data_IF_014237339159
#
_entry.id   IF_014237339159
#
_cell.length_a   1.000
_cell.length_b   1.000
_cell.length_c   1.000
_cell.angle_alpha   90.00
_cell.angle_beta   90.00
_cell.angle_gamma   90.00
#
_symmetry.space_group_name_H-M   'P 1'
#
loop_
_entity.id
_entity.type
_entity.pdbx_description
1 polymer ?
#
# COMPACT_ATOMS: atom_id res chain seq x y z
N UNK A 1 -10.83 3.81 -7.51
CA UNK A 1 -9.42 3.63 -7.86
C UNK A 1 -8.97 3.84 -6.67
N UNK A 2 -8.27 2.46 -6.11
CA UNK A 2 -7.18 2.48 -5.34
C UNK A 2 -6.68 3.43 -5.31
N UNK A 3 -5.66 4.48 -4.18
CA UNK A 3 -4.63 5.35 -4.66
C UNK A 3 -3.26 4.45 -4.99
N UNK A 4 -2.45 4.24 -5.48
CA UNK A 4 -1.31 3.27 -6.01
C UNK A 4 -0.35 3.57 -4.88
N UNK A 5 0.18 2.29 -4.37
CA UNK A 5 1.39 2.59 -3.57
C UNK A 5 2.30 3.65 -3.47
N UNK A 6 2.57 3.60 -5.07
CA UNK A 6 3.88 4.84 -5.15
C UNK A 6 2.69 6.34 -5.60
N UNK A 7 2.49 7.46 -5.14
CA UNK A 7 1.79 8.83 -4.90
C UNK A 7 2.24 9.37 -5.70
N UNK A 8 3.65 9.27 -6.87
CA UNK A 8 3.75 10.53 -7.08
C UNK A 8 4.43 9.44 -8.59
N UNK A 9 4.08 9.74 -10.21
CA UNK A 9 5.17 8.99 -11.21
C UNK A 9 6.24 9.01 -10.75
N UNK A 10 6.66 7.46 -11.49
CA UNK A 10 8.23 7.24 -11.52
C UNK A 10 8.78 7.59 -12.90
N UNK A 11 9.72 8.50 -12.54
CA UNK A 11 9.82 9.09 -13.87
C UNK A 11 12.07 8.87 -13.70
N UNK A 12 12.32 7.88 -14.76
CA UNK A 12 13.77 8.16 -14.97
C UNK A 12 14.39 9.38 -14.94
N UNK A 13 15.63 10.53 -14.31
CA UNK A 13 16.04 11.66 -14.77
C UNK A 13 17.34 11.60 -14.81
N UNK A 14 17.41 12.43 -16.26
CA UNK A 14 19.57 12.65 -16.22
C UNK A 14 19.57 13.83 -16.01
N UNK A 15 20.79 14.04 -15.09
CA UNK A 15 21.50 15.48 -14.80
C UNK A 15 21.28 15.97 -15.69
N UNK A 16 20.90 17.35 -16.16
CA UNK A 16 21.25 18.12 -16.60
C UNK A 16 22.80 18.68 -16.81
N UNK A 17 23.32 18.75 -17.75
CA UNK A 17 25.29 19.03 -18.14
C UNK A 17 25.65 19.84 -17.41
N UNK A 18 24.94 20.99 -17.26
CA UNK A 18 25.24 21.98 -16.83
C UNK A 18 25.46 22.07 -14.59
N UNK A 19 24.40 21.09 -14.63
CA UNK A 19 24.45 20.81 -13.17
C UNK A 19 25.41 20.16 -13.16
N UNK A 20 25.90 18.57 -13.85
CA UNK A 20 27.10 18.12 -13.45
C UNK A 20 28.10 18.73 -13.60
N UNK A 21 28.53 19.77 -14.69
CA UNK A 21 29.66 20.81 -15.01
C UNK A 21 29.89 21.68 -13.25
N UNK A 22 28.51 22.08 -13.19
CA UNK A 22 28.78 22.79 -11.56
C UNK A 22 28.94 21.90 -10.54
N UNK A 23 28.49 20.75 -10.39
CA UNK A 23 28.90 19.88 -9.45
C UNK A 23 30.32 18.89 -9.68
N UNK A 24 30.83 19.31 -10.75
CA UNK A 24 32.24 18.90 -10.65
C UNK A 24 33.44 19.38 -10.46
N UNK A 25 32.81 20.90 -10.95
CA UNK A 25 34.06 22.03 -10.33
C UNK A 25 34.16 22.53 -8.86
N UNK A 26 32.63 21.88 -8.13
CA UNK A 26 32.24 22.37 -6.41
C UNK A 26 33.00 21.00 -5.72
N UNK A 27 33.29 20.08 -6.46
CA UNK A 27 33.31 18.71 -5.72
C UNK A 27 35.39 18.11 -6.19
N UNK A 28 35.66 18.46 -7.08
CA UNK A 28 37.13 18.15 -7.56
C UNK A 28 37.63 16.65 -7.91
N UNK A 29 36.27 16.78 -8.41
CA UNK A 29 36.45 14.44 -9.00
C UNK A 29 37.22 14.33 -9.74
N UNK A 30 38.29 13.40 -9.80
CA UNK A 30 39.13 12.76 -10.26
C UNK A 30 38.73 11.73 -11.36
N UNK A 31 37.79 10.98 -11.05
CA UNK A 31 36.96 10.19 -12.10
C UNK A 31 35.58 10.51 -11.83
N UNK A 32 34.54 11.47 -12.10
CA UNK A 32 33.54 11.90 -12.47
C UNK A 32 32.64 10.57 -12.87
N UNK A 33 32.93 9.92 -13.68
CA UNK A 33 31.89 8.71 -14.00
C UNK A 33 31.69 7.89 -12.77
N UNK A 34 32.59 7.55 -12.17
CA UNK A 34 32.36 6.54 -10.68
C UNK A 34 31.96 7.44 -9.99
N UNK A 35 32.52 8.46 -9.29
CA UNK A 35 32.57 9.62 -8.37
C UNK A 35 31.04 10.60 -8.60
N UNK A 36 30.60 10.64 -9.42
CA UNK A 36 28.74 11.13 -9.89
C UNK A 36 28.24 10.65 -9.73
N UNK A 37 27.65 9.90 -8.55
CA UNK A 37 26.63 8.93 -8.19
C UNK A 37 25.33 9.21 -8.33
N UNK A 38 24.94 10.60 -9.17
CA UNK A 38 23.58 11.03 -8.97
C UNK A 38 23.36 11.60 -10.64
N UNK A 39 24.14 11.06 -11.73
CA UNK A 39 24.05 11.32 -12.85
C UNK A 39 22.78 11.04 -13.41
N UNK A 40 22.59 9.44 -13.17
CA UNK A 40 20.92 8.97 -13.35
C UNK A 40 20.75 8.64 -12.08
N UNK A 41 19.28 9.17 -12.26
CA UNK A 41 18.46 8.88 -10.98
C UNK A 41 16.58 8.49 -11.05
N UNK A 42 16.18 7.90 -10.08
CA UNK A 42 14.81 8.15 -9.98
C UNK A 42 14.71 7.74 -8.60
N UNK A 43 12.95 8.74 -8.15
CA UNK A 43 12.29 8.54 -7.26
C UNK A 43 11.35 8.34 -6.59
N UNK A 44 10.62 7.09 -5.37
CA UNK A 44 10.05 6.71 -5.06
C UNK A 44 9.40 7.48 -4.10
N UNK A 45 7.72 8.05 -4.34
CA UNK A 45 7.25 8.41 -3.41
C UNK A 45 5.97 7.82 -2.75
N UNK A 46 6.38 7.47 -1.60
CA UNK A 46 5.32 7.23 -0.82
C UNK A 46 4.40 7.78 -0.07
N UNK A 47 3.16 7.15 0.77
CA UNK A 47 2.92 8.44 1.63
C UNK A 47 3.17 8.25 3.19
N UNK A 48 3.73 7.04 3.97
CA UNK A 48 4.02 6.73 4.88
C UNK A 48 5.66 6.31 5.23
N UNK A 49 6.12 6.78 6.24
CA UNK A 49 7.27 5.96 6.47
C UNK A 49 7.79 4.73 6.28
N UNK A 50 6.85 4.01 7.01
CA UNK A 50 6.56 2.29 7.09
C UNK A 50 6.51 2.20 5.75
N UNK A 51 5.94 2.92 4.49
CA UNK A 51 6.15 2.08 3.32
C UNK A 51 7.35 2.37 2.64
N UNK A 52 8.21 3.62 2.87
CA UNK A 52 9.53 3.60 2.45
C UNK A 52 10.48 2.23 2.98
N UNK A 53 10.16 1.97 3.99
CA UNK A 53 11.02 0.76 4.76
C UNK A 53 10.71 -0.07 3.73
N UNK A 54 9.32 -0.91 3.25
CA UNK A 54 9.10 -1.82 1.93
C UNK A 54 9.83 -1.76 0.68
N UNK A 55 10.06 -0.54 0.24
CA UNK A 55 10.77 -0.17 -0.97
C UNK A 55 12.40 0.21 -0.80
N UNK A 56 12.53 -0.01 0.45
CA UNK A 56 14.13 0.05 0.88
C UNK A 56 14.54 -1.52 0.56
N UNK A 57 13.30 -2.44 1.63
CA UNK A 57 14.11 -3.48 1.67
C UNK A 57 13.80 -4.26 0.47
N UNK A 58 12.89 -3.73 -0.64
CA UNK A 58 12.52 -4.54 -2.29
C UNK A 58 14.16 -4.17 -3.24
N UNK A 59 14.74 -2.85 -2.93
CA UNK A 59 16.09 -2.40 -3.43
C UNK A 59 17.21 -3.41 -2.98
N UNK A 60 17.23 -3.17 -1.85
CA UNK A 60 18.16 -4.09 -1.07
C UNK A 60 18.16 -5.75 -1.56
N UNK A 61 17.00 -6.27 -1.55
CA UNK A 61 16.63 -7.88 -1.56
C UNK A 61 17.14 -8.41 -3.24
N UNK A 62 16.74 -6.68 -3.94
CA UNK A 62 17.18 -7.26 -5.67
C UNK A 62 18.72 -7.87 -5.86
N UNK A 63 18.49 -9.03 -6.90
CA UNK A 63 19.91 -9.72 -7.09
C UNK A 63 20.50 -9.11 -8.09
N UNK A 64 19.66 -8.35 -8.96
CA UNK A 64 20.61 -7.92 -10.45
C UNK A 64 21.75 -6.63 -10.14
N UNK A 65 21.45 -6.16 -8.60
CA UNK A 65 22.23 -4.67 -8.89
C UNK A 65 22.78 -5.06 -7.07
N UNK A 66 23.84 -4.27 -6.87
CA UNK A 66 24.66 -3.88 -5.60
C UNK A 66 24.17 -2.54 -5.33
N UNK A 67 22.94 -2.35 -3.91
CA UNK A 67 23.01 -1.40 -3.30
C UNK A 67 23.83 -1.00 -2.18
N UNK A 68 23.84 0.51 -2.44
CA UNK A 68 24.76 1.14 -1.15
C UNK A 68 24.00 2.37 -0.69
N UNK A 69 23.41 2.16 0.84
CA UNK A 69 23.33 3.49 1.82
C UNK A 69 24.23 4.69 1.38
N UNK A 70 23.39 6.18 0.08
CA UNK A 70 24.50 7.14 0.28
C UNK A 70 25.02 8.27 1.68
N UNK A 71 23.68 7.97 2.94
CA UNK A 71 23.83 8.49 4.13
C UNK A 71 22.91 7.78 5.18
N UNK A 72 23.66 7.14 6.25
CA UNK A 72 22.77 6.57 6.75
C UNK A 72 21.81 7.67 7.91
N UNK A 73 20.92 8.10 7.61
CA UNK A 73 20.41 9.11 8.76
C UNK A 73 19.88 8.76 9.48
N UNK A 74 19.51 7.22 10.11
CA UNK A 74 18.89 6.86 11.02
C UNK A 74 20.05 6.81 12.14
N UNK A 75 21.21 6.14 11.85
CA UNK A 75 22.81 6.29 12.60
C UNK A 75 22.89 7.98 12.77
N UNK A 76 22.82 9.02 12.06
CA UNK A 76 22.93 9.99 12.23
C UNK A 76 21.98 10.92 13.45
N UNK A 77 21.00 10.29 13.53
CA UNK A 77 19.96 10.82 13.96
C UNK A 77 20.42 10.84 16.16
N UNK A 78 20.91 9.04 15.99
CA UNK A 78 20.70 8.13 17.29
C UNK A 78 22.27 8.95 17.54
N UNK A 79 23.23 9.43 16.55
CA UNK A 79 24.47 10.11 17.38
C UNK A 79 23.93 11.67 17.57
N UNK A 80 23.19 12.45 17.09
CA UNK A 80 22.56 13.90 17.63
C UNK A 80 20.84 13.82 17.54
N UNK A 81 20.36 13.11 18.34
CA UNK A 81 18.95 13.42 18.73
C UNK A 81 18.71 15.10 18.80
N UNK A 82 18.93 16.11 18.98
CA UNK A 82 18.48 17.50 18.75
C UNK A 82 18.52 17.96 16.97
N UNK A 83 18.79 17.29 16.10
CA UNK A 83 18.90 17.43 14.53
C UNK A 83 17.43 16.60 14.51
N UNK A 84 16.87 17.81 13.92
CA UNK A 84 15.70 17.45 13.04
C UNK A 84 16.12 17.82 11.09
N UNK A 85 17.01 17.17 10.76
CA UNK A 85 17.51 17.28 9.14
C UNK A 85 16.72 16.36 8.34
N UNK A 86 17.02 16.64 7.08
CA UNK A 86 16.58 16.35 6.05
C UNK A 86 16.60 14.76 5.71
N UNK A 87 15.19 13.77 6.09
CA UNK A 87 14.85 12.67 6.15
C UNK A 87 14.63 12.08 4.71
N UNK A 88 15.53 11.50 4.14
CA UNK A 88 15.46 10.89 2.81
C UNK A 88 16.36 10.04 2.57
N UNK A 89 15.88 8.22 2.67
CA UNK A 89 16.65 7.61 2.10
C UNK A 89 17.47 7.61 0.40
N UNK A 90 18.49 7.38 0.36
CA UNK A 90 19.44 7.49 -0.82
C UNK A 90 20.18 6.21 -1.25
N UNK A 91 19.69 5.22 -2.15
CA UNK A 91 20.77 4.45 -2.70
C UNK A 91 21.31 4.46 -3.67
N UNK A 92 22.91 4.00 -3.66
CA UNK A 92 23.46 4.40 -5.06
C UNK A 92 23.77 2.98 -5.42
N UNK A 93 22.89 2.29 -6.76
CA UNK A 93 22.75 1.07 -7.20
C UNK A 93 23.85 0.74 -8.43
N UNK A 94 24.21 -0.21 -7.99
CA UNK A 94 25.02 -0.22 -9.60
C UNK A 94 25.02 -1.78 -9.79
N UNK A 95 24.87 -2.34 -11.16
CA UNK A 95 24.59 -3.42 -11.53
C UNK A 95 26.19 -4.73 -11.59
N UNK A 96 25.91 -5.73 -10.84
CA UNK A 96 26.59 -7.33 -10.60
C UNK A 96 27.43 -7.08 -11.80
N UNK A 97 26.79 -7.13 -12.98
CA UNK A 97 27.18 -7.34 -13.84
C UNK A 97 27.06 -6.59 -15.49
N UNK A 98 27.98 -6.37 -16.15
CA UNK A 98 27.97 -5.76 -17.66
C UNK A 98 25.73 -6.27 -18.09
N UNK A 99 25.42 -5.29 -18.47
CA UNK A 99 24.71 -5.72 -19.20
C UNK A 99 23.88 -4.74 -20.33
N UNK A 100 23.27 -5.33 -21.39
CA UNK A 100 23.18 -4.35 -23.04
C UNK A 100 21.56 -4.50 -22.75
N UNK A 101 21.20 -3.20 -23.27
CA UNK A 101 19.75 -3.16 -22.86
C UNK A 101 20.22 -2.06 -24.14
N UNK A 102 19.13 -1.94 -24.92
CA UNK A 102 18.17 -1.40 -26.60
C UNK A 102 20.04 -1.29 -27.29
N UNK A 103 20.66 -2.17 -27.05
CA UNK A 103 22.55 -1.74 -28.23
C UNK A 103 23.22 -1.13 -26.85
N UNK A 104 22.76 -0.53 -25.93
CA UNK A 104 23.88 0.24 -25.21
C UNK A 104 24.47 -0.86 -23.82
N UNK A 105 25.46 -0.89 -23.42
CA UNK A 105 26.65 -1.15 -22.53
C UNK A 105 26.42 -0.68 -20.97
N UNK A 106 25.26 -1.08 -20.20
CA UNK A 106 25.57 -0.45 -18.90
C UNK A 106 26.62 -1.50 -17.51
N UNK A 107 27.73 -0.86 -17.58
CA UNK A 107 28.78 -1.15 -16.78
C UNK A 107 28.73 -1.67 -14.95
N UNK A 108 28.97 -1.68 -14.51
CA UNK A 108 29.29 -2.12 -12.74
C UNK A 108 29.70 -0.63 -12.46
N UNK A 109 30.27 0.19 -12.95
CA UNK A 109 30.96 1.21 -13.12
C UNK A 109 29.83 2.50 -12.95
N UNK A 110 28.50 1.98 -13.59
CA UNK A 110 27.62 2.75 -13.88
C UNK A 110 26.48 3.21 -12.77
N UNK A 111 26.62 4.22 -11.62
CA UNK A 111 25.74 4.49 -10.53
C UNK A 111 24.71 5.26 -11.23
N UNK A 112 23.35 4.29 -10.80
CA UNK A 112 21.95 4.85 -10.47
C UNK A 112 21.41 5.50 -9.12
N UNK A 113 21.16 6.65 -8.73
CA UNK A 113 20.27 7.16 -7.68
C UNK A 113 19.22 6.95 -7.69
N UNK A 114 19.10 5.98 -6.19
CA UNK A 114 17.13 5.63 -5.97
C UNK A 114 17.20 6.92 -4.86
N UNK A 115 16.18 7.24 -4.90
CA UNK A 115 16.06 8.06 -3.87
C UNK A 115 14.14 7.77 -3.43
N UNK A 116 14.07 7.45 -1.63
CA UNK A 116 12.75 6.90 -1.45
C UNK A 116 12.63 8.07 -0.87
N UNK A 117 11.21 8.65 -0.32
CA UNK A 117 10.69 9.33 0.49
C UNK A 117 9.10 9.35 0.45
N UNK A 118 9.25 9.64 1.35
CA UNK A 118 7.25 10.29 1.89
C UNK A 118 6.86 11.46 1.03
N UNK A 119 5.67 11.90 0.63
CA UNK A 119 5.10 12.92 0.29
C UNK A 119 5.21 14.16 1.05
N UNK A 120 5.25 13.24 2.10
CA UNK A 120 6.26 15.08 3.10
C UNK A 120 6.84 15.20 3.06
N UNK A 121 8.42 14.54 2.75
CA UNK A 121 9.59 14.34 3.09
C UNK A 121 9.88 15.05 1.67
N UNK A 122 9.31 14.76 -0.06
CA UNK A 122 8.83 15.43 -0.99
C UNK A 122 8.63 16.54 -0.90
N UNK A 123 7.36 17.20 -0.39
CA UNK A 123 6.78 18.33 -0.57
C UNK A 123 8.23 19.18 0.67
N UNK A 124 8.50 18.96 1.04
CA UNK A 124 9.60 19.63 1.97
C UNK A 124 10.98 19.70 0.73
N UNK A 125 11.31 18.85 0.42
CA UNK A 125 12.74 18.31 -0.58
C UNK A 125 12.44 19.49 -1.48
N UNK A 126 11.70 19.71 -2.19
CA UNK A 126 11.24 20.70 -3.16
C UNK A 126 10.99 22.01 -2.58
N UNK A 127 10.98 22.16 -1.54
CA UNK A 127 10.98 23.32 -0.83
C UNK A 127 12.39 24.06 -0.53
N UNK A 128 13.21 23.33 -0.30
CA UNK A 128 14.41 23.87 0.98
C UNK A 128 15.55 23.25 0.06
N UNK A 129 15.33 22.19 -0.96
CA UNK A 129 16.49 21.85 -1.63
C UNK A 129 17.35 23.36 -2.23
N UNK A 130 16.94 23.90 -2.68
CA UNK A 130 17.56 25.17 -3.80
C UNK A 130 17.86 26.31 -2.80
N UNK A 131 16.78 26.40 -1.80
CA UNK A 131 16.60 27.83 -1.14
C UNK A 131 17.55 27.73 0.14
N UNK A 132 17.97 26.56 0.71
CA UNK A 132 18.76 26.53 2.14
C UNK A 132 19.87 25.56 1.90
N UNK A 133 19.99 24.44 1.42
CA UNK A 133 21.02 23.67 1.01
C UNK A 133 21.88 23.81 -0.04
N UNK A 134 21.09 24.64 -0.82
CA UNK A 134 22.41 24.73 -1.89
C UNK A 134 21.94 26.44 -2.07
N UNK A 135 21.90 27.59 -1.42
CA UNK A 135 21.23 28.88 -1.40
C UNK A 135 22.92 29.23 -2.48
N UNK A 136 22.22 30.53 -3.21
CA UNK A 136 23.30 31.18 -4.37
C UNK A 136 23.84 31.99 -3.22
N UNK A 137 23.04 32.60 -2.21
CA UNK A 137 23.61 33.38 -1.56
C UNK A 137 23.17 33.27 0.71
N UNK A 138 23.14 33.97 1.58
CA UNK A 138 23.00 34.05 2.28
C UNK A 138 21.65 33.75 3.25
N UNK A 139 21.33 32.54 3.70
CA UNK A 139 20.33 32.36 4.66
C UNK A 139 19.88 32.86 5.78
N UNK A 140 18.81 33.61 5.98
CA UNK A 140 18.38 34.63 7.18
C UNK A 140 18.14 33.08 8.59
N UNK A 141 19.10 33.37 9.80
CA UNK A 141 18.85 32.35 10.44
C UNK A 141 17.60 31.58 10.84
N UNK A 142 16.81 33.40 10.92
CA UNK A 142 14.78 33.05 11.48
C UNK A 142 14.65 31.46 10.07
N UNK A 143 15.10 31.76 9.12
CA UNK A 143 14.41 30.69 8.03
C UNK A 143 15.17 29.62 8.34
N UNK A 144 16.42 28.87 8.35
CA UNK A 144 17.18 27.90 8.83
C UNK A 144 16.11 26.98 10.40
N UNK A 145 15.36 28.31 11.43
CA UNK A 145 15.08 27.58 12.53
C UNK A 145 13.70 27.36 12.09
N UNK A 146 12.77 28.06 11.13
CA UNK A 146 11.46 27.69 10.18
C UNK A 146 11.72 26.23 9.46
N UNK A 147 12.84 26.22 9.02
CA UNK A 147 12.61 24.97 8.10
C UNK A 147 13.57 23.86 9.55
N UNK A 148 13.93 23.93 10.62
CA UNK A 148 13.88 22.66 11.51
C UNK A 148 12.46 22.40 11.98
N UNK A 149 11.93 23.60 12.26
CA UNK A 149 10.52 23.43 12.76
C UNK A 149 9.37 22.78 11.90
N UNK A 150 9.82 23.09 10.94
CA UNK A 150 8.80 22.34 9.83
C UNK A 150 9.15 20.71 9.80
N UNK A 151 10.66 20.37 9.22
CA UNK A 151 10.93 18.95 9.92
C UNK A 151 10.49 18.21 11.08
N UNK A 152 10.46 18.76 12.45
CA UNK A 152 9.94 18.57 13.85
C UNK A 152 8.51 18.37 13.57
N UNK A 153 7.70 19.08 12.97
CA UNK A 153 6.41 19.03 12.72
C UNK A 153 5.89 17.56 11.72
N UNK A 154 6.50 17.65 11.05
CA UNK A 154 6.39 16.73 9.89
C UNK A 154 6.38 15.37 10.05
N UNK A 155 7.77 15.04 10.72
CA UNK A 155 8.20 14.02 11.63
C UNK A 155 7.06 13.70 12.57
N UNK A 156 6.55 13.98 13.30
CA UNK A 156 5.31 14.13 14.13
C UNK A 156 4.49 13.40 13.46
N UNK A 157 3.69 14.32 12.38
CA UNK A 157 2.86 14.29 11.56
C UNK A 157 2.92 12.80 10.58
N UNK A 158 4.01 12.47 10.25
CA UNK A 158 4.24 10.89 10.16
C UNK A 158 4.06 9.77 10.65
N UNK A 159 4.89 10.00 11.99
CA UNK A 159 4.48 9.14 12.98
C UNK A 159 2.70 8.84 13.25
N UNK A 160 1.79 10.22 14.03
CA UNK A 160 0.99 10.28 13.66
C UNK A 160 0.11 9.33 12.80
N UNK A 161 0.18 9.31 11.79
CA UNK A 161 -0.64 8.83 10.59
C UNK A 161 -0.20 7.47 10.28
N UNK A 162 1.07 6.92 10.82
CA UNK A 162 1.56 5.51 10.69
C UNK A 162 0.76 5.03 12.16
N UNK A 163 0.85 5.52 13.10
CA UNK A 163 -0.35 4.94 14.77
C UNK A 163 -1.54 4.84 14.03
N UNK A 164 -2.24 5.60 13.29
CA UNK A 164 -3.79 5.88 13.37
C UNK A 164 -4.18 4.62 11.91
N UNK A 165 -3.18 4.32 10.86
CA UNK A 165 -3.08 3.22 10.07
C UNK A 165 -3.04 2.14 11.26
N UNK A 166 -2.13 2.09 11.68
CA UNK A 166 -2.08 0.67 12.82
C UNK A 166 -3.13 0.82 13.54
N UNK A 167 -3.98 1.62 13.99
CA UNK A 167 -5.09 1.35 14.87
C UNK A 167 -6.22 0.84 13.63
N UNK A 168 -6.10 1.34 12.20
CA UNK A 168 -7.38 0.90 11.38
C UNK A 168 -6.97 -0.30 10.90
N UNK A 169 -5.52 -0.50 10.62
CA UNK A 169 -5.65 -2.22 10.62
C UNK A 169 -5.88 -2.82 11.66
N UNK A 170 -5.64 -2.63 13.00
CA UNK A 170 -5.96 -3.79 13.93
C UNK A 170 -7.24 -3.77 14.05
N UNK A 171 -8.06 -2.72 14.26
CA UNK A 171 -9.54 -2.28 14.30
C UNK A 171 -10.49 -3.16 12.88
N UNK A 172 -9.72 -3.68 11.49
CA UNK A 172 -10.15 -4.05 10.29
C UNK A 172 -9.82 -5.85 10.24
N UNK A 173 -8.86 -5.94 11.63
CA UNK A 173 -8.17 -7.19 11.44
C UNK A 173 -9.40 -8.93 11.61
N UNK A 174 -10.05 -8.16 11.89
CA UNK A 174 -10.98 -9.66 12.02
C UNK A 174 -12.04 -9.85 11.11
N UNK A 175 -12.46 -9.06 10.32
CA UNK A 175 -12.84 -8.54 8.83
C UNK A 175 -12.14 -8.92 7.75
N UNK A 176 -11.03 -8.83 7.80
CA UNK A 176 -9.78 -9.39 6.55
C UNK A 176 -9.43 -10.45 6.84
N UNK A 177 -9.29 -10.72 7.71
CA UNK A 177 -9.03 -12.54 7.98
C UNK A 177 -10.43 -13.49 7.53
N UNK A 178 -11.31 -12.73 8.53
CA UNK A 178 -12.70 -13.63 7.88
C UNK A 178 -13.07 -13.14 6.43
N UNK A 179 -12.82 -12.47 5.70
CA UNK A 179 -12.49 -12.51 4.92
C UNK A 179 -11.64 -13.37 3.70
N UNK A 180 -10.85 -13.46 3.66
CA UNK A 180 -10.05 -14.57 3.68
C UNK A 180 -10.20 -16.56 3.93
N UNK A 181 -11.16 -16.36 4.84
CA UNK A 181 -11.29 -17.83 4.66
C UNK A 181 -12.44 -18.09 4.06
N UNK A 182 -13.68 -16.91 3.94
CA UNK A 182 -14.72 -17.26 3.12
C UNK A 182 -14.12 -17.16 1.83
N UNK A 183 -13.11 -16.38 1.29
CA UNK A 183 -12.84 -16.46 -0.14
C UNK A 183 -11.97 -18.10 -0.40
N UNK A 184 -11.46 -18.29 0.67
CA UNK A 184 -10.83 -19.96 0.36
C UNK A 184 -11.91 -20.59 0.51
N UNK A 185 -12.65 -20.89 0.71
CA UNK A 185 -14.34 -21.88 0.96
C UNK A 185 -14.80 -21.57 -0.43
N UNK A 186 -14.86 -19.96 -0.90
CA UNK A 186 -15.69 -20.00 -2.21
C UNK A 186 -15.07 -20.73 -3.18
N UNK A 187 -13.69 -20.60 -2.72
CA UNK A 187 -12.61 -21.00 -4.30
C UNK A 187 -12.68 -22.19 -4.38
N UNK A 188 -13.18 -23.68 -3.08
CA UNK A 188 -13.02 -25.02 -3.15
C UNK A 188 -14.73 -24.83 -3.47
N UNK A 189 -15.70 -24.62 -2.53
CA UNK A 189 -17.00 -25.22 -2.65
C UNK A 189 -17.96 -24.62 -4.41
N UNK A 190 -17.32 -23.17 -4.56
CA UNK A 190 -17.92 -22.95 -5.76
C UNK A 190 -17.18 -22.52 -7.24
N UNK A 191 -16.02 -22.17 -6.73
CA UNK A 191 -14.69 -21.93 -8.08
C UNK A 191 -14.23 -20.91 -8.27
N UNK A 192 -13.32 -20.57 -8.21
CA UNK A 192 -12.23 -19.50 -8.89
C UNK A 192 -12.77 -18.74 -9.57
N UNK A 193 -12.99 -19.30 -10.69
CA UNK A 193 -13.44 -18.31 -11.82
C UNK A 193 -14.59 -17.29 -11.98
N UNK A 194 -15.47 -17.87 -10.65
CA UNK A 194 -16.60 -17.13 -10.45
C UNK A 194 -16.65 -15.90 -9.48
N UNK A 195 -15.44 -15.77 -9.07
CA UNK A 195 -15.26 -14.84 -7.80
C UNK A 195 -14.82 -13.65 -8.41
N UNK A 196 -15.52 -12.44 -8.26
CA UNK A 196 -14.97 -10.78 -8.85
C UNK A 196 -13.84 -10.07 -7.48
N UNK A 197 -13.32 -9.09 -7.82
CA UNK A 197 -12.26 -8.84 -6.89
C UNK A 197 -12.92 -7.09 -6.21
N UNK A 198 -14.44 -7.58 -6.36
CA UNK A 198 -14.91 -6.74 -5.37
C UNK A 198 -15.16 -6.51 -3.98
N UNK A 199 -14.00 -6.19 -3.27
CA UNK A 199 -13.85 -6.55 -1.75
C UNK A 199 -14.94 -5.36 -0.81
N UNK A 200 -15.64 -3.97 -1.70
CA UNK A 200 -16.29 -3.34 -0.79
C UNK A 200 -17.60 -3.54 0.01
N UNK A 201 -18.59 -3.94 -1.23
CA UNK A 201 -19.62 -4.33 -0.82
C UNK A 201 -19.39 -5.19 0.60
N UNK A 202 -18.78 -6.61 0.08
CA UNK A 202 -18.05 -7.60 1.19
C UNK A 202 -17.65 -6.92 2.47
N UNK A 203 -16.91 -6.28 2.35
CA UNK A 203 -16.82 -5.27 3.64
C UNK A 203 -18.32 -4.26 4.99
N UNK A 204 -18.43 -3.70 3.78
CA UNK A 204 -20.03 -2.75 3.91
C UNK A 204 -20.94 -4.03 4.80
N UNK A 205 -20.90 -5.28 4.18
CA UNK A 205 -21.71 -6.41 5.01
C UNK A 205 -21.47 -6.58 6.05
N UNK A 206 -19.67 -7.31 6.17
CA UNK A 206 -19.36 -7.91 7.41
C UNK A 206 -18.84 -7.09 8.26
N UNK A 207 -19.06 -5.63 8.18
CA UNK A 207 -19.21 -4.97 9.26
C UNK A 207 -20.47 -4.57 9.73
N UNK A 208 -21.40 -4.29 9.14
CA UNK A 208 -22.92 -4.24 9.71
C UNK A 208 -23.21 -5.33 10.65
N UNK A 209 -22.45 -6.66 10.02
CA UNK A 209 -22.93 -8.10 11.21
C UNK A 209 -21.26 -8.35 12.18
N UNK A 210 -20.61 -7.17 12.13
CA UNK A 210 -19.25 -7.80 13.02
C UNK A 210 -19.18 -8.28 14.07
N UNK A 211 -20.46 -8.33 15.01
CA UNK A 211 -20.77 -8.63 16.09
C UNK A 211 -20.63 -10.21 15.60
N UNK A 212 -21.22 -10.65 14.50
CA UNK A 212 -21.14 -12.44 14.49
C UNK A 212 -19.76 -13.10 14.10
N UNK A 213 -18.96 -12.20 14.03
CA UNK A 213 -17.20 -12.72 13.70
C UNK A 213 -16.97 -13.00 14.82
N UNK A 214 -16.73 -15.05 14.83
CA UNK A 214 -16.71 -15.70 16.26
C UNK A 214 -15.67 -16.43 15.67
N UNK A 215 -14.35 -17.46 16.57
CA UNK A 215 -14.10 -18.41 16.32
C UNK A 215 -14.62 -19.24 15.71
N UNK A 216 -14.28 -20.01 14.65
CA UNK A 216 -15.00 -20.83 14.00
C UNK A 216 -16.31 -20.61 13.14
N UNK A 217 -16.49 -19.37 12.68
CA UNK A 217 -17.72 -18.87 11.97
C UNK A 217 -17.09 -19.63 10.82
N UNK A 218 -15.69 -19.34 10.43
CA UNK A 218 -15.67 -20.10 9.38
C UNK A 218 -15.81 -21.15 9.05
N UNK A 219 -15.71 -22.08 10.02
CA UNK A 219 -16.12 -23.59 10.05
C UNK A 219 -17.33 -24.10 9.63
N UNK A 220 -18.57 -23.29 10.33
CA UNK A 220 -19.73 -23.07 10.69
C UNK A 220 -20.33 -22.88 9.13
N UNK A 221 -19.89 -22.17 8.60
CA UNK A 221 -20.10 -21.63 7.24
C UNK A 221 -19.81 -22.98 6.12
N UNK A 222 -18.72 -23.53 6.37
CA UNK A 222 -17.95 -24.42 5.33
C UNK A 222 -19.31 -25.76 5.47
N UNK A 223 -19.06 -26.28 7.32
CA UNK A 223 -19.98 -27.01 7.13
C UNK A 223 -21.68 -27.23 7.10
N UNK A 224 -21.80 -25.87 6.82
CA UNK A 224 -23.30 -25.40 6.34
C UNK A 224 -23.16 -26.11 4.94
N UNK A 225 -22.15 -25.69 4.10
CA UNK A 225 -22.51 -25.96 2.54
C UNK A 225 -22.33 -27.06 2.83
N UNK A 226 -21.36 -27.98 3.49
CA UNK A 226 -21.21 -29.55 3.29
C UNK A 226 -22.65 -30.33 3.30
N UNK A 227 -23.40 -29.61 4.79
CA UNK A 227 -25.14 -30.36 4.90
C UNK A 227 -25.74 -29.98 3.65
N UNK A 228 -25.87 -28.49 3.12
CA UNK A 228 -26.97 -28.24 2.35
C UNK A 228 -26.15 -27.72 0.88
N UNK A 229 -25.75 -29.07 0.37
CA UNK A 229 -25.25 -29.17 -0.92
C UNK A 229 -25.85 -28.28 -2.34
N UNK A 230 -27.34 -27.91 -1.93
CA UNK A 230 -28.12 -26.97 -3.04
C UNK A 230 -27.67 -25.90 -2.70
N UNK A 231 -26.94 -25.26 -1.74
CA UNK A 231 -26.36 -23.57 -2.06
C UNK A 231 -25.12 -23.61 -2.90
N UNK A 232 -24.10 -24.36 -2.75
CA UNK A 232 -23.74 -24.02 -3.57
C UNK A 232 -23.25 -24.05 -5.47
N UNK A 233 -24.90 -24.97 -5.30
CA UNK A 233 -25.24 -25.68 -6.52
C UNK A 233 -25.66 -23.58 -7.26
N UNK A 234 -26.49 -23.60 -6.11
CA UNK A 234 -27.54 -22.40 -6.84
C UNK A 234 -26.59 -21.17 -6.72
N UNK A 235 -25.50 -20.57 -5.62
CA UNK A 235 -24.53 -20.32 -5.87
C UNK A 235 -23.86 -19.92 -7.22
N UNK A 236 -23.06 -21.09 -7.54
CA UNK A 236 -22.49 -21.17 -8.67
C UNK A 236 -23.74 -21.07 -9.90
N UNK A 237 -24.84 -21.26 -10.59
CA UNK A 237 -25.65 -20.85 -11.08
C UNK A 237 -26.21 -19.26 -11.11
N UNK A 238 -25.88 -18.65 -10.21
CA UNK A 238 -26.16 -17.20 -10.22
C UNK A 238 -25.04 -16.44 -10.62
N UNK A 239 -23.80 -17.02 -10.05
CA UNK A 239 -22.71 -16.06 -9.76
C UNK A 239 -22.26 -15.24 -11.44
N UNK A 240 -22.68 -16.04 -12.73
CA UNK A 240 -22.20 -14.83 -13.79
C UNK A 240 -23.14 -13.75 -13.84
N UNK A 241 -24.99 -13.44 -13.41
CA UNK A 241 -25.81 -12.96 -13.64
C UNK A 241 -26.18 -12.13 -12.53
N UNK A 242 -25.61 -12.17 -11.22
CA UNK A 242 -25.70 -11.90 -10.29
C UNK A 242 -24.75 -11.69 -9.27
N UNK A 243 -24.43 -9.94 -9.00
CA UNK A 243 -23.42 -9.57 -8.57
C UNK A 243 -22.68 -9.96 -6.82
N UNK A 244 -24.40 -10.03 -6.34
CA UNK A 244 -23.90 -10.25 -4.57
C UNK A 244 -23.18 -11.95 -4.99
N UNK A 245 -23.65 -12.91 -5.89
CA UNK A 245 -23.61 -14.26 -5.62
C UNK A 245 -22.04 -14.59 -6.48
N UNK A 246 -21.29 -13.83 -7.15
CA UNK A 246 -19.78 -13.69 -7.78
C UNK A 246 -18.99 -12.90 -6.53
N UNK A 247 -19.43 -12.74 -5.52
CA UNK A 247 -18.61 -12.26 -4.31
C UNK A 247 -18.79 -13.22 -2.91
N UNK A 248 -17.65 -13.57 -2.00
CA UNK A 248 -17.03 -14.40 -1.29
C UNK A 248 -18.34 -14.42 -0.22
N UNK A 249 -18.95 -12.47 -0.01
CA UNK A 249 -19.37 -12.58 0.87
C UNK A 249 -20.93 -13.22 1.29
N UNK A 250 -21.39 -13.67 -0.35
CA UNK A 250 -22.27 -14.59 -0.24
C UNK A 250 -22.54 -15.77 0.76
N UNK A 251 -21.69 -16.26 0.39
CA UNK A 251 -21.45 -17.62 2.33
C UNK A 251 -21.67 -17.16 3.07
N UNK A 252 -21.56 -15.99 3.42
CA UNK A 252 -21.95 -15.38 4.75
C UNK A 252 -23.18 -14.76 5.09
N UNK A 253 -24.11 -14.42 3.72
CA UNK A 253 -25.15 -13.77 3.69
C UNK A 253 -26.55 -15.03 3.93
N UNK A 254 -26.28 -16.67 3.28
CA UNK A 254 -26.54 -17.61 3.81
C UNK A 254 -26.84 -18.26 5.06
N UNK A 255 -25.70 -18.09 5.54
CA UNK A 255 -25.50 -18.14 7.15
C UNK A 255 -26.13 -17.10 8.23
N UNK A 256 -25.73 -15.84 7.85
CA UNK A 256 -27.12 -14.94 8.87
C UNK A 256 -28.53 -15.52 8.19
N UNK A 257 -28.97 -15.65 6.87
CA UNK A 257 -30.02 -15.84 6.35
C UNK A 257 -30.71 -17.67 7.21
N UNK A 258 -29.89 -17.92 7.89
CA UNK A 258 -30.51 -18.89 8.91
C UNK A 258 -30.40 -18.80 10.03
N UNK A 259 -29.20 -18.43 10.47
CA UNK A 259 -29.23 -18.18 11.62
C UNK A 259 -30.39 -16.73 12.69
N UNK A 260 -30.39 -15.72 11.71
CA UNK A 260 -31.05 -14.58 12.08
C UNK A 260 -32.39 -14.46 12.09
N UNK A 261 -33.34 -13.70 12.62
CA UNK A 261 -34.46 -13.33 12.25
C UNK A 261 -34.78 -12.89 10.98
N UNK A 262 -35.66 -13.05 10.06
CA UNK A 262 -35.81 -12.15 9.15
C UNK A 262 -36.26 -10.95 8.43
N UNK A 263 -37.02 -10.22 9.80
CA UNK A 263 -37.39 -9.03 9.27
C UNK A 263 -36.23 -8.19 9.89
N UNK A 264 -35.43 -8.67 11.31
CA UNK A 264 -34.06 -8.06 11.73
C UNK A 264 -33.07 -8.24 10.61
N UNK A 265 -32.84 -9.40 10.02
CA UNK A 265 -31.99 -9.23 8.36
C UNK A 265 -32.06 -8.60 7.75
N UNK A 266 -33.48 -7.98 7.19
CA UNK A 266 -33.85 -7.06 6.18
C UNK A 266 -33.67 -5.89 6.34
N UNK A 267 -33.99 -5.39 7.89
CA UNK A 267 -33.96 -4.34 8.62
C UNK A 267 -32.49 -3.51 8.58
N UNK A 268 -31.70 -4.27 9.17
CA UNK A 268 -30.14 -4.51 9.06
C UNK A 268 -29.67 -4.82 7.97
N UNK A 269 -30.07 -4.74 6.38
CA UNK A 269 -29.62 -5.01 5.07
C UNK A 269 -28.38 -3.71 4.82
N UNK A 270 -27.63 -3.60 4.90
CA UNK A 270 -26.52 -2.65 4.26
C UNK A 270 -26.44 -2.34 2.46
N UNK A 271 -26.71 -3.13 2.11
CA UNK A 271 -26.41 -2.79 1.10
C UNK A 271 -27.77 -2.89 -0.05
N UNK A 272 -28.87 -1.46 0.18
CA UNK A 272 -29.77 -1.52 -0.85
C UNK A 272 -29.86 -1.89 -2.32
N UNK A 273 -29.22 -1.59 -3.16
CA UNK A 273 -28.66 -2.33 -4.28
C UNK A 273 -28.43 -3.56 -4.14
N UNK A 274 -28.67 -4.81 -3.42
CA UNK A 274 -28.81 -6.09 -3.43
C UNK A 274 -30.06 -6.84 -2.55
N UNK A 275 -30.80 -5.69 -2.49
CA UNK A 275 -32.16 -6.40 -1.70
C UNK A 275 -32.69 -7.77 -2.60
N UNK A 276 -33.03 -7.09 -3.38
CA UNK A 276 -33.83 -8.79 -4.62
C UNK A 276 -32.45 -9.96 -4.03
N UNK A 277 -31.46 -9.50 -4.35
CA UNK A 277 -30.65 -10.62 -4.09
C UNK A 277 -30.49 -11.22 -2.66
N UNK A 278 -30.85 -10.57 -1.51
CA UNK A 278 -31.22 -11.45 -0.31
C UNK A 278 -32.61 -11.93 -0.24
N UNK A 279 -33.30 -11.10 -0.78
CA UNK A 279 -34.51 -11.90 -1.08
C UNK A 279 -34.71 -13.44 -1.39
N UNK A 280 -33.83 -13.61 -3.14
CA UNK A 280 -33.59 -14.60 -3.18
C UNK A 280 -32.91 -15.82 -2.46
N UNK A 281 -32.29 -15.05 -1.67
CA UNK A 281 -31.50 -16.15 -0.88
C UNK A 281 -32.23 -17.02 0.37
N UNK A 282 -33.55 -15.80 0.99
CA UNK A 282 -34.30 -16.24 1.97
C UNK A 282 -35.16 -16.94 1.45
N UNK A 283 -36.02 -17.13 -0.06
CA UNK A 283 -36.75 -17.84 -0.91
C UNK A 283 -35.87 -19.27 -1.10
N UNK A 284 -34.45 -19.21 -1.36
CA UNK A 284 -33.64 -20.64 -1.34
C UNK A 284 -33.94 -21.55 -0.21
N UNK A 285 -34.03 -20.67 1.02
CA UNK A 285 -34.12 -21.33 2.58
C UNK A 285 -35.42 -21.43 3.08
N UNK A 286 -36.30 -21.32 2.22
CA UNK A 286 -37.39 -20.86 2.42
C UNK A 286 -37.96 -20.16 3.67
N UNK A 287 -37.44 -18.60 3.70
CA UNK A 287 -37.47 -17.82 4.61
C UNK A 287 -38.31 -16.84 4.03
N UNK A 288 -39.38 -16.45 4.39
CA UNK A 288 -40.06 -14.90 4.24
C UNK A 288 -39.95 -14.35 5.02
N UNK A 289 -39.64 -12.55 4.92
CA UNK A 289 -39.96 -11.50 6.12
C UNK A 289 -41.85 -11.50 6.75
N UNK A 290 -41.65 -11.06 7.67
CA UNK A 290 -43.77 -10.83 8.02
C UNK A 290 -43.76 -9.76 7.00
N UNK A 291 -44.82 -9.39 6.88
CA UNK A 291 -45.86 -8.51 5.57
C UNK A 291 -46.48 -7.46 6.53
#
# INVERSE_FOLDING_TARGET
MSAGFIKIPVTPRVKAVESALGKLGRKGYTNPLQQMTDLVGVRFVVLLSEEVKIVCDIIQGEDSWDASLSRDIEEQIKKNTKIFDYQSQHYEVRPRQSLVLDGETITPDMCCEIQVRTLLQHAYAEMVHDNIYKPTGLVPIKAERHVARSMALMETTDELFSQTMGYLKEANTPRVEFLKYITAIYRDKIGGQHLAADDKSAAVLIDEFREQLSDGLASDISALLDCKKYIPLKIKSRAASVPLFNQAAVLFVYWLALKHDTDDLVKRWPLPGYLNSLETILSDLDRRPSR
#
